data_IF_303675751639
#
_entry.id   IF_303675751639
#
_cell.length_a   1.000
_cell.length_b   1.000
_cell.length_c   1.000
_cell.angle_alpha   90.00
_cell.angle_beta   90.00
_cell.angle_gamma   90.00
#
_symmetry.space_group_name_H-M   'P 1'
#
loop_
_entity.id
_entity.type
_entity.pdbx_description
1 polymer ?
#
# COMPACT_ATOMS: atom_id res chain seq x y z
N UNK A 1 -39.02 -24.19 -18.91
CA UNK A 1 -39.03 -22.65 -18.79
C UNK A 1 -37.70 -22.61 -18.05
N UNK A 2 -36.79 -22.28 -18.36
CA UNK A 2 -35.59 -22.11 -17.96
C UNK A 2 -35.69 -20.44 -17.58
N UNK A 3 -36.58 -19.96 -16.39
CA UNK A 3 -36.11 -18.80 -16.54
C UNK A 3 -34.85 -17.94 -16.69
N UNK A 4 -34.69 -16.93 -17.43
CA UNK A 4 -33.15 -16.21 -17.44
C UNK A 4 -33.13 -16.22 -15.91
N UNK A 5 -31.88 -16.89 -15.77
CA UNK A 5 -31.03 -16.14 -14.33
C UNK A 5 -30.27 -15.58 -15.40
N UNK A 6 -30.98 -14.42 -15.35
CA UNK A 6 -29.97 -13.16 -15.46
C UNK A 6 -29.40 -13.42 -14.45
N UNK A 7 -28.28 -14.00 -14.34
CA UNK A 7 -26.69 -13.72 -13.73
C UNK A 7 -26.71 -12.07 -13.27
N UNK A 8 -27.16 -11.46 -12.73
CA UNK A 8 -26.74 -10.14 -12.45
C UNK A 8 -25.58 -10.19 -11.82
N UNK A 9 -24.07 -10.65 -12.63
CA UNK A 9 -22.42 -10.24 -11.91
C UNK A 9 -22.67 -9.58 -10.78
N UNK A 10 -23.70 -9.59 -9.82
CA UNK A 10 -23.45 -8.79 -8.70
C UNK A 10 -21.53 -8.87 -8.67
N UNK A 11 -21.58 -7.59 -8.72
CA UNK A 11 -20.11 -7.05 -8.53
C UNK A 11 -20.13 -7.49 -6.80
N UNK A 12 -19.64 -8.31 -6.55
CA UNK A 12 -19.37 -8.90 -5.13
C UNK A 12 -18.39 -8.02 -4.83
N UNK A 13 -18.36 -6.92 -3.78
CA UNK A 13 -17.28 -6.10 -3.19
C UNK A 13 -17.19 -7.14 -2.18
N UNK A 14 -15.76 -7.71 -2.18
CA UNK A 14 -14.92 -8.28 -1.02
C UNK A 14 -14.71 -7.41 -0.29
N UNK A 15 -14.96 -7.48 0.98
CA UNK A 15 -14.22 -6.42 2.01
C UNK A 15 -13.83 -7.33 3.06
N UNK A 16 -12.17 -6.96 3.52
CA UNK A 16 -11.36 -7.56 4.23
C UNK A 16 -10.90 -6.53 5.20
N UNK A 17 -11.14 -7.09 6.80
CA UNK A 17 -10.61 -6.56 7.48
C UNK A 17 -9.13 -7.08 7.70
N UNK A 18 -8.14 -5.77 7.90
CA UNK A 18 -6.85 -6.05 7.81
C UNK A 18 -6.07 -6.13 9.23
N UNK A 19 -5.52 -6.93 9.89
CA UNK A 19 -4.80 -7.20 10.68
C UNK A 19 -3.30 -6.58 10.65
N UNK A 20 -3.12 -6.16 9.54
CA UNK A 20 -0.90 -5.89 9.33
C UNK A 20 -1.04 -4.24 9.01
N UNK A 21 -0.16 -4.11 9.08
CA UNK A 21 0.66 -2.80 8.04
C UNK A 21 0.43 -3.04 7.18
N UNK A 22 0.51 -2.31 5.62
CA UNK A 22 0.74 -2.65 4.41
C UNK A 22 0.76 -1.24 3.65
N UNK A 23 2.40 -1.60 2.30
CA UNK A 23 2.49 -0.58 2.10
C UNK A 23 2.64 -1.00 0.75
N UNK A 24 1.90 -0.95 -0.60
CA UNK A 24 1.77 -1.37 -1.72
C UNK A 24 2.11 0.08 -2.65
N UNK A 25 2.95 -0.71 -3.81
CA UNK A 25 3.39 0.45 -4.96
C UNK A 25 2.67 -0.25 -6.34
N UNK A 26 2.02 0.25 -6.72
CA UNK A 26 1.29 -0.19 -8.05
C UNK A 26 1.81 0.15 -9.29
N UNK A 27 1.65 -0.26 -10.24
CA UNK A 27 2.62 0.28 -11.57
C UNK A 27 1.28 0.07 -12.80
N UNK A 28 1.72 0.33 -13.63
CA UNK A 28 0.74 0.56 -15.20
C UNK A 28 -0.42 -0.49 -14.80
N UNK A 29 -1.38 -0.66 -14.41
CA UNK A 29 -2.72 -1.00 -13.59
C UNK A 29 -3.44 -0.31 -14.81
N UNK A 30 -4.01 -1.22 -15.74
CA UNK A 30 -5.34 -0.96 -16.97
C UNK A 30 -6.55 -1.33 -15.71
N UNK A 31 -7.40 -0.46 -15.47
CA UNK A 31 -8.22 -0.31 -14.72
C UNK A 31 -8.56 0.76 -13.38
N UNK A 32 -9.37 0.60 -12.38
CA UNK A 32 -9.93 1.25 -11.90
C UNK A 32 -10.15 0.29 -10.06
N UNK A 33 -8.59 0.76 -8.92
CA UNK A 33 -9.47 0.14 -7.86
C UNK A 33 -9.97 0.74 -6.51
N UNK A 34 -10.96 0.73 -6.54
CA UNK A 34 -11.65 1.31 -5.21
C UNK A 34 -10.53 1.64 -3.94
N UNK A 35 -10.51 2.21 -3.45
CA UNK A 35 -10.07 2.69 -1.77
C UNK A 35 -10.77 3.76 -1.35
N UNK A 36 -11.32 3.21 -0.47
CA UNK A 36 -12.43 3.44 0.27
C UNK A 36 -13.27 3.78 -0.61
N UNK A 37 -14.45 4.82 -0.65
CA UNK A 37 -15.01 5.18 -2.01
C UNK A 37 -14.72 5.85 -3.31
N UNK A 38 -13.71 6.08 -3.80
CA UNK A 38 -13.27 6.97 -4.73
C UNK A 38 -12.69 5.75 -5.40
N UNK A 39 -13.02 5.55 -7.45
CA UNK A 39 -11.88 4.80 -7.92
C UNK A 39 -10.76 5.61 -8.56
N UNK A 40 -9.62 5.34 -8.87
CA UNK A 40 -8.50 5.55 -8.98
C UNK A 40 -8.25 4.76 -10.32
N UNK A 41 -7.85 5.76 -11.51
CA UNK A 41 -6.99 5.35 -12.55
C UNK A 41 -5.50 5.46 -12.02
N UNK A 42 -4.74 3.66 -12.76
CA UNK A 42 -3.31 3.74 -12.48
C UNK A 42 -2.89 3.94 -13.49
N UNK A 43 -2.68 4.69 -14.70
CA UNK A 43 -2.30 4.86 -15.44
C UNK A 43 -0.84 5.59 -15.08
N UNK A 44 -0.68 6.19 -13.80
CA UNK A 44 0.73 6.91 -13.29
C UNK A 44 0.76 5.25 -12.31
N UNK A 45 2.79 5.24 -11.31
CA UNK A 45 2.93 4.66 -10.15
C UNK A 45 1.55 5.12 -8.82
N UNK A 46 1.51 4.51 -7.86
CA UNK A 46 0.23 4.64 -7.01
C UNK A 46 0.77 4.04 -6.25
N UNK A 47 1.13 4.73 -4.65
CA UNK A 47 1.77 4.35 -3.34
C UNK A 47 0.32 4.50 -2.42
N UNK A 48 0.17 3.29 -1.81
CA UNK A 48 -0.94 3.45 -1.12
C UNK A 48 -0.40 2.80 0.14
N UNK A 49 -0.64 3.43 1.77
CA UNK A 49 -0.45 2.90 2.99
C UNK A 49 -1.72 2.09 3.85
N UNK A 50 -1.79 0.98 4.19
CA UNK A 50 -3.29 -0.02 5.55
C UNK A 50 -2.44 0.24 6.85
N UNK A 51 -3.53 -0.04 7.10
CA UNK A 51 -3.06 -0.41 8.71
C UNK A 51 -4.03 -1.45 9.47
N UNK A 52 -3.77 -2.16 9.92
CA UNK A 52 -4.84 -2.64 11.04
C UNK A 52 -6.08 -2.14 11.50
N UNK A 53 -6.92 -2.89 11.59
CA UNK A 53 -8.82 -2.05 11.73
C UNK A 53 -9.12 -2.21 10.84
N UNK A 54 -8.52 -1.80 9.64
CA UNK A 54 -8.82 -0.87 8.46
C UNK A 54 -9.92 -2.00 7.69
N UNK A 55 -10.46 -1.65 6.70
CA UNK A 55 -11.63 -2.84 5.64
C UNK A 55 -11.10 -2.21 4.32
N UNK A 56 -10.80 -3.04 3.74
CA UNK A 56 -9.67 -3.15 2.53
C UNK A 56 -10.91 -3.17 1.61
N UNK A 57 -12.06 -2.85 0.30
CA UNK A 57 -12.61 -2.97 -0.49
C UNK A 57 -12.35 -3.47 -1.64
N UNK A 58 -12.41 -4.55 -2.20
CA UNK A 58 -12.04 -4.77 -3.59
C UNK A 58 -13.27 -5.07 -4.49
N UNK A 59 -13.58 -5.02 -5.10
CA UNK A 59 -14.57 -4.74 -6.17
C UNK A 59 -14.12 -6.27 -7.14
N UNK A 60 -14.51 -7.03 -7.30
CA UNK A 60 -14.68 -8.58 -8.24
C UNK A 60 -14.81 -7.93 -9.80
N UNK A 61 -15.14 -7.10 -9.87
CA UNK A 61 -14.87 -6.19 -11.73
C UNK A 61 -13.24 -6.00 -11.93
N UNK A 62 -12.61 -5.74 -10.93
CA UNK A 62 -11.11 -5.58 -11.14
C UNK A 62 -10.17 -6.65 -11.36
N UNK A 63 -10.67 -7.08 -12.62
CA UNK A 63 -9.59 -8.31 -13.15
C UNK A 63 -8.29 -7.68 -13.75
N UNK A 64 -7.11 -6.88 -12.87
CA UNK A 64 -6.34 -6.67 -13.49
C UNK A 64 -4.83 -7.49 -13.08
N UNK A 65 -3.78 -7.34 -13.58
CA UNK A 65 -2.66 -7.64 -13.24
C UNK A 65 -2.23 -6.84 -12.68
N UNK A 66 -2.49 -6.36 -11.32
CA UNK A 66 -1.82 -5.48 -10.71
C UNK A 66 -0.10 -5.87 -10.61
N UNK A 67 0.93 -5.23 -11.37
CA UNK A 67 2.11 -5.11 -11.23
C UNK A 67 2.75 -4.16 -10.03
N UNK A 68 3.51 -4.47 -9.10
CA UNK A 68 4.26 -3.80 -8.15
C UNK A 68 4.48 -4.73 -7.37
N UNK A 69 4.67 -4.30 -5.85
CA UNK A 69 4.76 -4.32 -4.35
C UNK A 69 3.82 -4.50 -3.85
N UNK A 70 3.33 -5.38 -2.60
CA UNK A 70 2.97 -5.02 -1.86
C UNK A 70 3.78 -5.38 -0.11
N UNK A 71 4.16 -4.88 0.83
CA UNK A 71 4.69 -5.69 1.81
C UNK A 71 3.29 -5.09 2.70
N UNK A 72 3.74 -6.21 3.49
CA UNK A 72 2.77 -6.78 4.13
C UNK A 72 3.74 -6.90 6.15
N UNK A 73 3.40 -6.16 7.12
CA UNK A 73 4.44 -6.30 8.03
C UNK A 73 3.19 -6.17 9.41
N UNK A 74 3.64 -7.43 10.69
CA UNK A 74 2.82 -6.80 11.37
C UNK A 74 3.18 -6.16 12.75
N UNK A 75 2.56 -5.64 14.04
CA UNK A 75 3.32 -5.10 14.88
C UNK A 75 4.44 -6.06 15.73
N UNK A 76 3.93 -7.27 15.59
CA UNK A 76 5.25 -8.37 16.37
C UNK A 76 6.78 -7.86 15.88
N UNK A 77 6.73 -7.96 14.79
CA UNK A 77 7.71 -7.57 13.88
C UNK A 77 9.11 -6.49 13.95
N UNK A 78 7.73 -5.77 15.26
CA UNK A 78 9.14 -3.88 15.13
C UNK A 78 9.03 -3.99 16.35
N UNK A 79 7.80 -4.70 17.33
CA UNK A 79 7.95 -4.45 18.74
C UNK A 79 8.92 -3.84 19.42
N UNK A 80 10.05 -4.62 19.01
CA UNK A 80 11.22 -4.56 19.94
C UNK A 80 12.10 -3.41 19.32
N UNK A 81 11.85 -2.75 18.15
CA UNK A 81 12.41 -1.24 17.78
C UNK A 81 12.04 -0.35 18.09
N UNK A 82 12.77 1.06 17.72
CA UNK A 82 12.22 2.29 17.90
C UNK A 82 10.95 2.17 16.66
N UNK A 83 10.44 1.87 15.85
CA UNK A 83 9.89 1.83 14.83
C UNK A 83 8.39 2.02 15.46
N UNK A 84 8.67 0.36 15.79
CA UNK A 84 7.30 -0.29 16.88
C UNK A 84 6.56 0.90 18.03
N UNK A 85 7.40 1.93 18.35
CA UNK A 85 6.74 2.70 19.45
C UNK A 85 6.71 4.04 18.35
N UNK A 86 7.12 4.29 17.01
CA UNK A 86 6.37 5.63 16.88
C UNK A 86 5.39 5.31 15.82
N UNK A 87 5.38 4.09 15.49
CA UNK A 87 4.69 3.77 14.13
C UNK A 87 3.29 4.26 14.04
N UNK A 88 2.92 4.35 15.20
CA UNK A 88 1.19 5.05 15.45
C UNK A 88 0.89 6.69 15.04
N UNK A 89 2.29 7.01 14.73
CA UNK A 89 2.70 8.31 14.93
C UNK A 89 2.30 9.30 13.57
N UNK A 90 3.00 7.54 12.68
CA UNK A 90 2.83 8.61 11.07
C UNK A 90 1.38 8.19 10.87
N UNK A 91 0.79 9.79 10.54
CA UNK A 91 -0.25 9.92 9.63
C UNK A 91 -0.72 9.25 9.07
N UNK A 92 -0.45 9.12 7.86
CA UNK A 92 -0.64 8.25 7.06
C UNK A 92 -1.61 6.87 7.11
N UNK A 93 -1.01 6.07 8.33
CA UNK A 93 -1.74 5.34 8.98
C UNK A 93 -3.09 5.51 9.65
N UNK A 94 -3.54 6.32 10.02
CA UNK A 94 -4.55 7.18 10.56
C UNK A 94 -5.29 7.58 9.42
N UNK A 95 -4.93 7.79 8.02
CA UNK A 95 -6.28 8.11 7.48
C UNK A 95 -7.09 7.07 6.64
N UNK A 96 -8.06 7.40 6.36
CA UNK A 96 -9.11 6.40 5.57
C UNK A 96 -8.00 6.01 4.22
N UNK A 97 -8.55 4.23 4.32
CA UNK A 97 -7.77 3.52 3.13
C UNK A 97 -7.71 4.51 1.21
N UNK A 98 -8.63 5.55 1.71
CA UNK A 98 -9.11 6.32 0.54
C UNK A 98 -7.99 7.04 0.13
N UNK A 99 -7.19 7.57 0.40
CA UNK A 99 -6.08 8.64 -0.09
C UNK A 99 -4.30 7.72 -0.67
N UNK A 100 -4.72 7.43 -1.72
CA UNK A 100 -3.97 6.72 -2.58
C UNK A 100 -3.10 7.67 -3.39
N UNK A 101 -1.72 7.84 -3.62
CA UNK A 101 -0.35 8.82 -4.13
C UNK A 101 0.10 9.09 -5.09
N UNK A 102 -0.70 9.83 -5.91
CA UNK A 102 0.23 9.51 -7.10
C UNK A 102 1.60 9.99 -7.47
N UNK A 103 2.89 8.98 -7.75
CA UNK A 103 3.82 9.58 -7.69
C UNK A 103 4.26 9.65 -9.35
N UNK A 104 5.42 10.57 -9.04
CA UNK A 104 6.33 10.81 -10.80
C UNK A 104 6.92 10.00 -10.64
N UNK A 105 7.41 9.67 -12.13
CA UNK A 105 8.60 8.25 -12.64
C UNK A 105 9.75 8.09 -11.81
N UNK A 106 10.06 9.60 -11.16
CA UNK A 106 11.50 9.62 -10.64
C UNK A 106 10.92 9.00 -9.04
N UNK A 107 9.89 9.50 -8.22
CA UNK A 107 9.66 8.65 -6.92
C UNK A 107 9.75 7.35 -7.26
N UNK A 108 8.44 7.09 -8.17
CA UNK A 108 8.48 5.20 -8.31
C UNK A 108 9.54 5.12 -8.66
N UNK A 109 10.72 5.18 -9.24
CA UNK A 109 11.96 4.72 -9.48
C UNK A 109 12.50 4.61 -8.15
N UNK A 110 12.42 5.54 -7.28
CA UNK A 110 13.63 5.39 -5.68
C UNK A 110 12.81 4.51 -5.31
N UNK A 111 11.30 4.29 -4.74
CA UNK A 111 10.83 3.57 -3.98
C UNK A 111 10.56 2.25 -4.28
N UNK A 112 11.00 1.75 -5.36
CA UNK A 112 10.97 0.35 -6.59
C UNK A 112 12.39 -0.21 -6.01
N UNK A 113 13.50 0.69 -5.72
CA UNK A 113 14.81 0.23 -5.42
C UNK A 113 14.67 -0.22 -3.45
N UNK A 114 14.09 0.30 -3.04
CA UNK A 114 13.67 0.07 -1.76
C UNK A 114 12.68 -1.03 -1.05
N UNK A 115 11.90 -1.45 -2.03
CA UNK A 115 11.18 -2.93 -2.13
C UNK A 115 11.82 -3.60 -2.91
N UNK A 116 12.39 -3.26 -4.01
CA UNK A 116 13.79 -4.53 -4.45
C UNK A 116 14.84 -5.01 -3.24
N UNK A 117 14.99 -3.84 -2.96
CA UNK A 117 16.30 -4.71 -1.32
C UNK A 117 15.77 -5.13 -0.64
N UNK A 118 14.31 -4.57 0.20
CA UNK A 118 13.50 -5.74 1.09
C UNK A 118 13.15 -7.16 0.70
N UNK A 119 13.28 -7.28 -1.06
CA UNK A 119 12.56 -8.64 -1.56
C UNK A 119 14.50 -9.35 -1.34
N UNK A 120 14.91 -8.86 -1.66
CA UNK A 120 16.20 -9.63 -1.59
C UNK A 120 16.55 -10.37 -0.59
N UNK A 121 16.80 -8.74 0.53
CA UNK A 121 17.02 -9.81 1.83
C UNK A 121 15.95 -10.60 2.39
N UNK A 122 14.49 -10.64 2.41
CA UNK A 122 13.80 -11.46 2.62
C UNK A 122 13.81 -12.84 1.18
N UNK A 123 14.50 -12.61 0.33
CA UNK A 123 15.39 -13.96 -0.18
C UNK A 123 16.16 -14.44 -0.47
N UNK A 124 17.15 -13.95 0.54
CA UNK A 124 18.58 -14.46 1.10
C UNK A 124 18.47 -15.15 2.60
N UNK A 125 19.79 -16.08 3.01
CA UNK A 125 19.73 -16.56 4.18
C UNK A 125 19.36 -16.23 5.09
N UNK A 126 18.44 -16.34 5.47
CA UNK A 126 18.74 -15.46 7.37
C UNK A 126 19.64 -16.11 8.01
N UNK A 127 20.11 -15.03 8.38
CA UNK A 127 21.16 -14.75 9.59
C UNK A 127 20.64 -14.17 10.77
N UNK A 128 22.18 -13.58 11.70
CA UNK A 128 21.79 -13.30 13.41
C UNK A 128 21.05 -11.58 12.59
N UNK A 129 21.96 -11.06 11.20
CA UNK A 129 21.18 -9.52 11.37
C UNK A 129 20.08 -9.69 9.99
N UNK A 130 19.41 -10.89 9.79
CA UNK A 130 18.31 -10.78 8.69
C UNK A 130 17.37 -9.53 9.17
N UNK A 131 16.88 -9.77 10.56
CA UNK A 131 16.18 -8.78 10.94
C UNK A 131 15.78 -7.22 11.15
N UNK A 132 17.18 -6.92 11.05
CA UNK A 132 17.32 -5.61 12.00
C UNK A 132 18.00 -4.63 10.54
N UNK A 133 18.21 -5.55 9.41
CA UNK A 133 18.60 -4.88 8.07
C UNK A 133 16.72 -4.99 7.40
N UNK A 134 16.14 -5.51 7.58
CA UNK A 134 14.59 -5.63 7.09
C UNK A 134 13.86 -4.88 7.91
N UNK A 135 14.22 -4.67 9.12
CA UNK A 135 13.10 -2.98 9.80
C UNK A 135 14.24 -1.97 9.43
N UNK A 136 15.49 -1.90 9.14
CA UNK A 136 15.99 -0.59 9.04
C UNK A 136 15.52 -0.09 7.32
N UNK A 137 15.26 -1.15 6.31
CA UNK A 137 14.40 -0.72 5.21
C UNK A 137 13.65 -0.47 5.28
N UNK A 138 12.27 -1.15 6.21
CA UNK A 138 11.02 -0.58 6.68
C UNK A 138 10.86 0.80 6.97
N UNK A 139 12.38 0.80 7.59
CA UNK A 139 12.16 2.63 8.35
C UNK A 139 12.25 3.77 7.63
N UNK A 140 13.33 3.23 6.44
CA UNK A 140 13.83 3.94 5.35
C UNK A 140 12.36 4.06 4.33
N UNK A 141 11.35 3.14 4.25
CA UNK A 141 10.40 3.25 2.73
C UNK A 141 9.78 3.87 3.71
N UNK A 142 8.83 3.87 5.07
CA UNK A 142 8.07 4.83 5.88
C UNK A 142 8.44 6.71 5.93
N UNK A 143 10.48 6.21 6.32
CA UNK A 143 10.27 7.66 5.69
C UNK A 143 10.23 8.35 4.66
N UNK A 144 10.45 7.72 3.60
CA UNK A 144 10.45 8.49 2.39
C UNK A 144 8.83 8.43 2.22
N UNK A 145 7.70 7.60 2.41
CA UNK A 145 6.29 7.89 2.37
C UNK A 145 5.73 9.28 3.39
N UNK A 146 6.05 9.13 4.47
CA UNK A 146 6.38 10.47 5.25
C UNK A 146 6.38 11.81 4.73
N UNK A 147 7.53 11.84 3.88
CA UNK A 147 8.12 12.70 2.72
C UNK A 147 6.99 13.62 2.09
N UNK A 148 7.02 12.11 1.31
CA UNK A 148 5.80 12.51 0.15
C UNK A 148 4.79 12.76 0.34
N UNK A 149 3.95 12.27 1.28
CA UNK A 149 2.87 12.76 1.76
C UNK A 149 2.42 14.14 2.09
N UNK A 150 3.88 14.77 2.98
CA UNK A 150 4.22 16.04 3.47
C UNK A 150 4.03 17.05 2.19
N UNK A 151 4.70 16.26 1.24
CA UNK A 151 5.49 17.21 0.16
C UNK A 151 4.00 17.48 -0.48
N UNK A 152 2.79 16.36 -1.28
CA UNK A 152 2.00 16.41 -2.06
C UNK A 152 0.54 17.21 -1.19
N UNK A 153 0.42 17.22 0.09
CA UNK A 153 -0.09 17.54 0.90
C UNK A 153 -0.24 19.21 0.76
N UNK A 154 0.83 19.58 1.19
CA UNK A 154 1.32 21.10 0.88
C UNK A 154 0.97 21.42 -0.40
N UNK A 155 1.09 20.52 -1.80
CA UNK A 155 0.81 20.69 -3.26
C UNK A 155 -0.69 21.28 -3.24
N UNK A 156 -1.47 20.28 -2.62
CA UNK A 156 -3.28 20.15 -2.77
C UNK A 156 -3.44 21.54 -1.77
N UNK A 157 -3.00 21.86 -0.98
CA UNK A 157 -3.44 22.98 0.19
C UNK A 157 -2.81 24.22 -0.62
N UNK A 158 -2.33 24.48 -1.64
CA UNK A 158 -1.54 25.31 -2.28
C UNK A 158 -2.80 25.18 -3.69
N UNK A 159 -3.29 24.30 -4.21
CA UNK A 159 -4.61 24.37 -5.12
C UNK A 159 -5.91 24.95 -4.93
N UNK A 160 -6.10 24.92 -3.54
CA UNK A 160 -6.93 25.41 -3.23
C UNK A 160 -7.05 26.90 -2.90
#
# INVERSE_FOLDING_TARGET
>A
NMGDVESSEKTEELHFLLHFYGVSLKKNVSGKLKYGQNYYDFDEGVLAMTAPKQILSVSSEDKYKVLGYWLVFHDENIKNYPLGKVIKNYGFFSYAVNEALHLSEKEEKMLEGIFNNIEQEYQTSIDQFSQDVMVSHLELLLNYCNRLIQILGRSLVHQL
#
